data_IF_076110660334
#
_entry.id   IF_076110660334
#
_cell.length_a   1.000
_cell.length_b   1.000
_cell.length_c   1.000
_cell.angle_alpha   90.00
_cell.angle_beta   90.00
_cell.angle_gamma   90.00
#
_symmetry.space_group_name_H-M   'P 1'
#
loop_
_entity.id
_entity.type
_entity.pdbx_description
1 polymer ?
#
# COMPACT_ATOMS: atom_id res chain seq x y z
N UNK A 1 3.96 11.55 2.69
CA UNK A 1 4.90 11.04 1.44
C UNK A 1 5.34 9.53 2.38
N UNK A 2 4.87 8.37 2.07
CA UNK A 2 5.70 7.57 2.51
C UNK A 2 7.25 6.94 1.66
N UNK A 3 8.27 6.86 2.18
CA UNK A 3 9.17 6.54 1.62
C UNK A 3 9.16 4.81 1.90
N UNK A 4 9.02 4.27 0.84
CA UNK A 4 9.76 2.63 0.96
C UNK A 4 10.75 2.32 0.29
N UNK A 5 11.59 1.63 1.02
CA UNK A 5 12.98 1.16 0.81
C UNK A 5 12.48 -0.17 -0.27
N UNK A 6 12.04 0.17 -1.33
CA UNK A 6 11.88 -1.22 -1.98
C UNK A 6 13.66 -1.80 -2.28
N UNK A 7 13.81 -3.06 -1.67
CA UNK A 7 15.03 -3.35 -2.28
C UNK A 7 15.60 -4.85 -2.51
N UNK A 8 16.13 -4.94 -3.91
CA UNK A 8 16.28 -6.30 -4.41
C UNK A 8 17.18 -6.99 -3.20
N UNK A 9 16.80 -8.39 -2.85
CA UNK A 9 17.39 -9.08 -1.50
C UNK A 9 18.89 -9.02 -1.63
N UNK A 10 19.94 -8.41 -2.81
CA UNK A 10 21.28 -8.82 -2.18
C UNK A 10 22.14 -7.52 -2.01
N UNK A 11 20.88 -6.18 -1.22
CA UNK A 11 21.61 -5.04 -1.02
C UNK A 11 21.79 -4.73 0.83
N UNK A 12 21.20 -5.27 1.16
CA UNK A 12 20.96 -5.28 3.04
C UNK A 12 20.81 -6.51 3.80
N UNK A 13 21.83 -7.26 3.52
CA UNK A 13 22.33 -8.12 4.99
C UNK A 13 23.98 -6.96 5.03
N UNK A 14 23.88 -7.11 6.93
CA UNK A 14 24.95 -6.33 7.01
C UNK A 14 26.79 -6.68 6.60
N UNK A 15 26.45 -8.01 5.77
CA UNK A 15 27.82 -8.42 5.04
C UNK A 15 27.63 -7.42 3.50
N UNK A 16 26.39 -7.10 2.91
CA UNK A 16 26.06 -6.57 1.80
C UNK A 16 26.67 -4.73 2.03
N UNK A 17 26.07 -4.34 2.76
CA UNK A 17 26.73 -2.79 3.27
C UNK A 17 27.92 -2.56 3.52
N UNK A 18 28.89 -3.68 4.11
CA UNK A 18 30.31 -4.04 4.14
C UNK A 18 31.00 -4.07 2.76
N UNK A 19 30.70 -4.31 1.73
CA UNK A 19 31.40 -4.91 0.65
C UNK A 19 30.79 -3.84 -0.43
N UNK A 20 29.62 -3.08 0.34
CA UNK A 20 29.46 -1.63 -0.36
C UNK A 20 30.77 -0.61 -0.14
N UNK A 21 30.48 -0.47 1.12
CA UNK A 21 31.40 0.50 1.84
C UNK A 21 33.54 0.08 1.18
N UNK A 22 33.54 -1.01 1.53
CA UNK A 22 34.68 -1.71 0.79
C UNK A 22 35.36 -1.78 -0.61
N UNK A 23 33.83 -1.46 -1.30
CA UNK A 23 34.19 -1.26 -2.42
C UNK A 23 34.31 0.11 -3.72
N UNK A 24 34.20 1.31 -2.59
CA UNK A 24 33.72 2.33 -3.08
C UNK A 24 32.70 2.79 -3.78
N UNK A 25 31.50 1.98 -4.24
CA UNK A 25 30.75 2.11 -4.88
C UNK A 25 29.05 2.69 -4.23
N UNK A 26 28.91 3.93 -5.04
CA UNK A 26 27.72 4.48 -4.64
C UNK A 26 26.85 3.69 -4.18
N UNK A 27 25.81 3.94 -2.86
CA UNK A 27 24.66 3.19 -2.65
C UNK A 27 23.84 3.57 -3.32
N UNK A 28 22.58 2.71 -4.08
CA UNK A 28 21.67 2.97 -4.85
C UNK A 28 20.75 4.48 -4.00
N UNK A 29 20.67 5.50 -4.59
CA UNK A 29 19.11 6.46 -3.95
C UNK A 29 18.29 5.48 -3.86
N UNK A 30 17.01 5.64 -2.72
CA UNK A 30 16.51 5.19 -2.09
C UNK A 30 15.41 5.61 -2.91
N UNK A 31 14.62 4.69 -3.73
CA UNK A 31 13.09 5.00 -4.74
C UNK A 31 12.25 5.48 -4.05
N UNK A 32 11.55 6.40 -4.15
CA UNK A 32 10.35 8.01 -3.79
C UNK A 32 9.26 6.44 -3.83
N UNK A 33 8.18 6.25 -3.27
CA UNK A 33 6.46 5.55 -3.58
C UNK A 33 6.06 6.69 -3.27
N UNK A 34 5.29 6.92 -4.14
CA UNK A 34 4.06 7.68 -3.68
C UNK A 34 2.73 7.16 -3.49
N UNK A 35 2.09 6.65 -2.32
CA UNK A 35 0.78 6.32 -1.64
C UNK A 35 -0.39 7.46 -2.20
N UNK A 36 -1.25 6.72 -3.26
CA UNK A 36 -2.53 7.48 -3.64
C UNK A 36 -3.52 7.53 -2.78
N UNK A 37 -4.20 8.85 -2.57
CA UNK A 37 -4.97 9.27 -1.10
C UNK A 37 -6.60 9.27 -1.58
N UNK A 38 -6.87 9.09 -3.54
CA UNK A 38 -8.11 9.23 -4.02
C UNK A 38 -8.95 7.98 -3.10
N UNK A 39 -10.49 8.62 -3.40
CA UNK A 39 -11.63 7.75 -3.02
C UNK A 39 -12.62 7.59 -4.09
N UNK A 40 -12.09 7.41 -5.28
CA UNK A 40 -12.35 7.59 -6.90
C UNK A 40 -11.76 7.16 -8.03
N UNK A 41 -12.10 6.21 -8.55
CA UNK A 41 -10.99 5.84 -9.61
C UNK A 41 -10.39 7.09 -10.40
N UNK A 42 -11.52 7.70 -11.06
CA UNK A 42 -10.80 9.26 -11.00
C UNK A 42 -9.53 10.05 -10.35
N UNK A 43 -9.84 10.10 -9.31
CA UNK A 43 -9.22 10.37 -8.60
C UNK A 43 -7.40 9.99 -8.73
N UNK A 44 -7.96 8.55 -8.39
CA UNK A 44 -6.52 7.70 -8.50
C UNK A 44 -5.33 7.71 -9.61
N UNK A 45 -6.62 7.98 -11.01
CA UNK A 45 -5.58 8.05 -11.92
C UNK A 45 -5.58 9.71 -12.69
N UNK A 46 -5.74 10.40 -11.94
CA UNK A 46 -5.28 11.68 -11.95
C UNK A 46 -4.18 11.72 -10.73
N UNK A 47 -3.91 11.42 -9.39
CA UNK A 47 -3.44 11.43 -8.91
C UNK A 47 -1.84 10.48 -9.07
N UNK A 48 -2.38 9.56 -10.17
CA UNK A 48 -1.16 8.49 -10.62
C UNK A 48 -0.27 9.15 -11.38
N UNK A 49 -1.18 10.36 -12.50
CA UNK A 49 -0.39 10.84 -13.53
C UNK A 49 0.37 11.92 -12.59
N UNK A 50 -0.05 12.27 -11.93
CA UNK A 50 0.65 13.81 -11.18
C UNK A 50 1.89 13.07 -10.31
N UNK A 51 2.13 11.77 -9.64
CA UNK A 51 3.38 11.30 -9.23
C UNK A 51 4.42 11.08 -10.22
N UNK A 52 3.85 10.23 -11.29
CA UNK A 52 4.36 10.04 -12.49
C UNK A 52 5.18 11.32 -13.00
N UNK A 53 4.92 12.14 -13.36
CA UNK A 53 5.68 13.64 -13.98
C UNK A 53 6.14 14.31 -13.03
N UNK A 54 6.21 14.05 -11.24
CA UNK A 54 6.85 14.74 -10.83
C UNK A 54 8.42 13.45 -10.19
N UNK A 55 8.30 12.75 -10.91
CA UNK A 55 9.23 11.69 -10.77
C UNK A 55 9.12 10.31 -9.51
N UNK A 56 8.07 9.84 -9.53
CA UNK A 56 7.87 8.98 -8.34
C UNK A 56 8.90 7.33 -9.15
N UNK A 57 9.36 6.68 -8.35
CA UNK A 57 10.12 5.34 -8.84
C UNK A 57 8.55 4.34 -9.00
N UNK A 58 8.10 4.35 -7.65
CA UNK A 58 6.69 3.52 -7.62
C UNK A 58 5.55 4.10 -7.22
N UNK A 59 4.31 3.68 -7.41
CA UNK A 59 3.23 4.30 -6.62
C UNK A 59 2.39 3.36 -5.71
N UNK A 60 2.26 3.72 -4.92
CA UNK A 60 0.77 2.37 -4.35
C UNK A 60 -0.49 3.03 -4.62
N UNK A 61 -1.31 1.74 -4.87
CA UNK A 61 -2.76 2.00 -5.17
C UNK A 61 -3.51 1.70 -3.60
N UNK A 62 -4.09 2.58 -2.56
CA UNK A 62 -5.07 2.22 -1.95
C UNK A 62 -6.24 1.68 -2.26
N UNK A 63 -6.39 0.42 -3.39
CA UNK A 63 -7.44 0.01 -3.57
C UNK A 63 -8.67 -0.16 -2.40
N UNK A 64 -8.74 -0.07 -1.52
CA UNK A 64 -9.45 0.01 -0.20
C UNK A 64 -10.45 1.22 0.05
N UNK A 65 -9.41 2.04 -0.58
CA UNK A 65 -10.19 3.46 -0.34
C UNK A 65 -11.55 3.97 -1.29
N UNK A 66 -11.48 3.11 -2.51
CA UNK A 66 -12.57 3.01 -3.28
C UNK A 66 -14.04 2.93 -2.57
N UNK A 67 -14.19 2.09 -1.53
CA UNK A 67 -15.26 1.57 -0.86
C UNK A 67 -15.50 3.46 0.90
N UNK A 68 -14.93 4.11 0.27
CA UNK A 68 -15.41 5.19 1.30
C UNK A 68 -15.94 6.38 0.34
N UNK A 69 -16.83 6.95 0.89
CA UNK A 69 -16.92 8.30 0.47
C UNK A 69 -15.83 9.23 1.75
N UNK A 70 -14.97 10.31 1.04
CA UNK A 70 -14.30 11.19 2.10
C UNK A 70 -15.74 12.73 1.99
N UNK A 71 -16.49 12.65 3.32
CA UNK A 71 -17.14 14.07 3.29
C UNK A 71 -16.22 15.09 4.09
N UNK A 72 -16.65 16.72 3.58
CA UNK A 72 -15.90 17.59 4.53
C UNK A 72 -17.09 17.56 5.37
N UNK A 73 -16.95 17.76 6.70
CA UNK A 73 -17.63 18.25 8.01
C UNK A 73 -17.11 19.50 8.69
N UNK A 74 -17.61 20.88 8.38
CA UNK A 74 -17.33 21.78 8.99
C UNK A 74 -18.32 21.97 10.51
N UNK A 75 -17.02 21.57 11.81
CA UNK A 75 -17.05 21.92 12.98
C UNK A 75 -17.20 23.21 13.30
N UNK A 76 -18.19 23.93 13.80
CA UNK A 76 -18.06 25.23 14.62
C UNK A 76 -17.78 24.83 15.79
N UNK A 77 -16.44 25.14 15.88
CA UNK A 77 -15.79 25.36 17.84
C UNK A 77 -16.35 26.70 18.45
N UNK A 78 -17.23 25.61 19.15
CA UNK A 78 -17.27 26.29 20.66
C UNK A 78 -18.02 27.75 20.93
N UNK A 79 -19.11 27.83 22.32
CA UNK A 79 -19.64 28.85 22.56
C UNK A 79 -18.70 29.84 23.16
N UNK A 80 -17.52 30.28 23.30
CA UNK A 80 -16.87 31.10 23.24
C UNK A 80 -16.70 32.33 22.15
N UNK A 81 -17.25 33.49 21.94
CA UNK A 81 -17.02 33.95 21.00
C UNK A 81 -15.86 34.48 20.67
N UNK A 82 -14.90 34.64 21.68
CA UNK A 82 -13.17 34.92 21.61
C UNK A 82 -12.14 33.79 20.53
N UNK A 83 -13.15 32.45 20.25
CA UNK A 83 -12.16 31.65 19.49
C UNK A 83 -13.03 31.35 17.95
N UNK A 84 -13.73 31.95 17.67
CA UNK A 84 -14.66 31.81 16.54
C UNK A 84 -13.57 30.96 15.46
N UNK A 85 -13.32 29.78 15.39
CA UNK A 85 -12.23 29.08 14.35
C UNK A 85 -13.36 27.70 13.37
N UNK A 86 -13.65 27.96 12.16
CA UNK A 86 -13.97 26.48 11.22
C UNK A 86 -12.86 25.26 11.74
N UNK A 87 -13.41 24.29 12.40
CA UNK A 87 -12.15 23.20 11.84
C UNK A 87 -12.42 22.42 10.69
N UNK A 88 -11.93 22.16 9.64
CA UNK A 88 -12.35 20.85 9.08
C UNK A 88 -12.34 19.54 9.32
N UNK A 89 -13.39 18.78 9.33
CA UNK A 89 -13.27 17.50 9.79
C UNK A 89 -13.64 16.39 8.54
N UNK A 90 -12.57 15.72 8.50
CA UNK A 90 -12.75 14.90 7.54
C UNK A 90 -13.95 13.24 7.73
N UNK A 91 -15.16 12.90 7.28
CA UNK A 91 -16.06 12.03 7.73
C UNK A 91 -15.79 10.85 6.73
N UNK A 92 -15.35 9.68 7.22
CA UNK A 92 -15.48 8.41 5.69
C UNK A 92 -16.54 7.53 6.08
N UNK A 93 -17.71 7.49 5.00
CA UNK A 93 -19.09 6.71 4.66
C UNK A 93 -18.72 5.28 3.90
N UNK A 94 -18.58 4.42 4.80
CA UNK A 94 -18.70 3.15 4.27
C UNK A 94 -19.30 3.05 2.88
N UNK A 95 -18.91 2.11 1.85
CA UNK A 95 -19.97 1.72 0.46
C UNK A 95 -20.23 0.51 0.65
N UNK A 96 -21.14 -0.18 0.07
CA UNK A 96 -21.20 -1.48 -0.12
C UNK A 96 -20.34 -2.42 -1.31
N UNK A 97 -19.73 -3.32 -0.28
CA UNK A 97 -18.71 -4.26 -1.40
C UNK A 97 -18.75 -4.19 -2.97
N UNK A 98 -20.58 -4.90 -3.18
CA UNK A 98 -21.21 -4.39 -4.70
C UNK A 98 -20.49 -3.04 -5.66
N UNK A 99 -20.10 -2.20 -5.01
CA UNK A 99 -20.04 -0.96 -5.40
C UNK A 99 -19.16 -0.52 -6.22
N UNK A 100 -17.70 -1.51 -6.16
CA UNK A 100 -16.13 -1.33 -6.61
C UNK A 100 -16.19 -2.45 -7.73
N UNK A 101 -16.81 -2.60 -9.14
CA UNK A 101 -16.08 -3.53 -10.31
C UNK A 101 -14.36 -3.68 -10.35
N UNK A 102 -14.04 -4.16 -9.68
CA UNK A 102 -12.92 -4.80 -9.60
C UNK A 102 -12.29 -5.11 -10.60
N UNK A 103 -12.27 -6.04 -11.78
CA UNK A 103 -12.22 -6.06 -12.78
C UNK A 103 -12.00 -4.72 -13.65
N UNK A 104 -12.88 -4.00 -14.20
CA UNK A 104 -12.87 -2.52 -14.86
C UNK A 104 -11.96 -1.27 -14.06
N UNK A 105 -11.95 -1.82 -12.72
CA UNK A 105 -10.77 -0.60 -12.42
C UNK A 105 -9.24 -1.47 -12.36
N UNK A 106 -9.14 -2.85 -12.46
CA UNK A 106 -7.42 -3.28 -12.46
C UNK A 106 -7.34 -3.24 -14.22
N UNK A 107 -8.17 -3.04 -14.76
CA UNK A 107 -7.57 -2.65 -16.70
C UNK A 107 -7.35 -1.25 -16.87
N UNK A 108 -8.06 -0.48 -16.05
CA UNK A 108 -8.30 0.91 -16.01
C UNK A 108 -6.70 1.60 -15.28
N UNK A 109 -6.25 0.56 -14.34
CA UNK A 109 -5.20 0.46 -13.89
C UNK A 109 -3.77 0.48 -14.99
N UNK A 110 -4.26 -0.78 -15.49
CA UNK A 110 -3.08 -1.01 -16.11
C UNK A 110 -2.81 -0.77 -17.53
N UNK A 111 -3.88 -0.03 -18.15
CA UNK A 111 -3.78 0.81 -19.35
C UNK A 111 -3.55 2.55 -19.29
N UNK A 112 -3.95 2.71 -17.73
CA UNK A 112 -3.22 4.28 -17.73
C UNK A 112 -1.75 4.69 -16.67
N UNK A 113 -1.69 3.82 -16.12
CA UNK A 113 -0.21 3.98 -15.10
C UNK A 113 0.58 3.23 -15.54
N UNK A 114 1.90 3.84 -16.11
CA UNK A 114 2.83 3.64 -16.93
C UNK A 114 3.87 3.10 -15.76
N UNK A 115 3.98 4.13 -14.35
CA UNK A 115 5.01 3.89 -13.36
C UNK A 115 4.61 2.05 -12.90
N UNK A 116 5.62 1.82 -11.93
CA UNK A 116 5.36 0.31 -11.63
C UNK A 116 4.74 0.47 -10.39
N UNK A 117 3.57 -0.27 -9.98
CA UNK A 117 2.86 -0.20 -8.73
C UNK A 117 2.58 -1.08 -8.08
N UNK A 118 2.40 -0.64 -6.89
CA UNK A 118 1.70 -1.93 -5.84
C UNK A 118 0.15 -1.56 -5.46
N UNK A 119 -0.57 -2.72 -5.80
CA UNK A 119 -1.41 -3.26 -5.67
C UNK A 119 -1.99 -2.98 -3.84
N UNK A 120 -2.74 -2.65 -3.11
CA UNK A 120 -3.08 -2.60 -1.29
C UNK A 120 -4.36 -2.56 -1.60
N UNK A 121 -5.12 -3.64 -1.10
CA UNK A 121 -6.24 -3.81 -0.36
C UNK A 121 -6.36 -3.83 0.80
N UNK A 122 -5.99 -3.01 2.01
CA UNK A 122 -5.83 -3.00 2.93
C UNK A 122 -7.11 -3.14 3.78
N UNK A 123 -7.20 -4.02 4.45
CA UNK A 123 -8.24 -4.65 5.64
C UNK A 123 -8.38 -3.82 7.04
N UNK A 124 -10.01 -3.85 7.25
CA UNK A 124 -10.16 -2.76 8.63
C UNK A 124 -9.03 -3.31 9.83
N UNK A 125 -9.33 -4.08 9.97
CA UNK A 125 -8.25 -4.40 11.02
C UNK A 125 -6.46 -4.13 10.97
N UNK A 126 -5.93 -3.71 9.68
CA UNK A 126 -4.54 -3.00 9.87
C UNK A 126 -5.29 -1.34 9.19
N UNK A 127 -6.37 -1.09 9.60
CA UNK A 127 -6.77 0.51 9.74
C UNK A 127 -6.67 0.68 7.58
N UNK A 128 -7.36 0.21 7.25
CA UNK A 128 -7.56 -0.01 5.88
C UNK A 128 -9.46 0.09 5.92
N UNK A 129 -9.82 0.07 4.74
CA UNK A 129 -11.04 0.50 4.52
C UNK A 129 -12.27 -0.19 3.38
N UNK A 130 -11.35 -1.72 3.55
CA UNK A 130 -12.30 -2.79 2.64
C UNK A 130 -12.97 -3.29 3.68
N UNK A 131 -14.71 -3.43 3.12
CA UNK A 131 -15.81 -3.13 4.25
C UNK A 131 -16.06 -4.96 3.93
N UNK A 132 -16.11 -5.21 2.93
CA UNK A 132 -16.06 -7.05 3.03
C UNK A 132 -15.23 -8.03 4.17
N UNK A 133 -15.93 -9.45 3.92
CA UNK A 133 -14.95 -9.96 4.93
C UNK A 133 -13.51 -10.73 4.04
N UNK A 134 -12.95 -11.38 4.84
CA UNK A 134 -11.37 -11.96 3.89
C UNK A 134 -11.61 -12.78 2.62
N UNK A 135 -12.08 -13.29 2.78
CA UNK A 135 -12.47 -14.00 1.46
C UNK A 135 -13.06 -13.02 0.43
N UNK A 136 -13.73 -12.33 0.75
CA UNK A 136 -13.74 -11.58 -0.32
C UNK A 136 -12.68 -10.44 -0.83
N UNK A 137 -11.78 -9.62 0.03
CA UNK A 137 -10.66 -9.64 -0.20
C UNK A 137 -9.46 -10.35 -0.52
N UNK A 138 -9.45 -11.56 -0.37
CA UNK A 138 -8.48 -12.56 -0.94
C UNK A 138 -8.81 -12.94 -2.60
N UNK A 139 -9.76 -13.12 -2.78
CA UNK A 139 -10.69 -13.13 -4.10
C UNK A 139 -9.80 -11.71 -5.23
N UNK A 140 -10.33 -10.82 -4.57
CA UNK A 140 -9.88 -9.04 -5.00
C UNK A 140 -8.31 -9.22 -4.88
N UNK A 141 -7.46 -9.62 -4.39
CA UNK A 141 -6.16 -10.07 -4.15
C UNK A 141 -5.53 -11.01 -5.14
N UNK A 142 -6.58 -12.08 -5.46
CA UNK A 142 -6.00 -13.25 -6.55
C UNK A 142 -6.35 -12.35 -7.73
N UNK A 143 -7.64 -11.38 -8.08
CA UNK A 143 -7.66 -11.24 -9.65
C UNK A 143 -6.56 -10.07 -9.78
N UNK A 144 -6.28 -9.14 -8.97
CA UNK A 144 -5.18 -8.60 -9.28
C UNK A 144 -3.94 -9.04 -9.56
N UNK A 145 -3.46 -10.15 -8.81
CA UNK A 145 -2.02 -10.78 -9.14
C UNK A 145 -1.90 -11.09 -10.38
N UNK A 146 -3.50 -11.99 -10.85
CA UNK A 146 -3.55 -12.70 -12.18
C UNK A 146 -3.57 -11.31 -13.33
N UNK A 147 -3.63 -10.03 -13.26
CA UNK A 147 -4.13 -8.94 -14.18
C UNK A 147 -2.29 -8.56 -14.22
N UNK A 148 -1.64 -9.02 -13.42
CA UNK A 148 -0.14 -8.84 -13.42
C UNK A 148 0.10 -7.57 -12.99
N UNK A 149 -0.16 -7.17 -12.21
CA UNK A 149 -0.07 -5.86 -11.43
C UNK A 149 1.96 -6.27 -11.04
N UNK A 150 2.07 -5.00 -11.28
CA UNK A 150 4.05 -4.96 -10.81
C UNK A 150 4.24 -5.64 -9.48
N UNK A 151 3.51 -4.70 -8.16
CA UNK A 151 3.79 -5.39 -6.85
C UNK A 151 2.33 -5.69 -6.37
N UNK A 152 1.86 -6.49 -5.41
CA UNK A 152 1.01 -6.99 -4.81
C UNK A 152 1.20 -6.64 -3.20
N UNK A 153 0.73 -6.03 -2.33
CA UNK A 153 0.55 -6.00 -1.01
C UNK A 153 -0.08 -7.12 -0.11
N UNK A 154 0.35 -8.09 0.67
CA UNK A 154 -0.15 -9.13 1.76
C UNK A 154 0.45 -9.21 3.39
N UNK A 155 -0.62 -8.41 3.81
CA UNK A 155 -0.42 -8.59 5.28
C UNK A 155 0.02 -9.59 5.74
N UNK A 156 1.11 -9.33 6.94
CA UNK A 156 1.67 -10.82 7.46
C UNK A 156 0.33 -11.55 8.26
N UNK A 157 -0.47 -11.56 8.66
CA UNK A 157 -1.98 -11.88 8.94
C UNK A 157 -2.68 -13.00 8.20
N UNK A 158 -2.51 -12.87 7.04
CA UNK A 158 -2.86 -13.71 5.98
C UNK A 158 -2.46 -14.89 6.58
N UNK A 159 -3.72 -15.77 6.37
CA UNK A 159 -3.41 -17.16 6.55
C UNK A 159 -2.32 -17.90 5.64
N UNK A 160 -0.97 -18.60 6.39
CA UNK A 160 -0.11 -19.15 5.58
C UNK A 160 -0.25 -20.10 4.20
N UNK A 161 -1.47 -20.85 4.13
CA UNK A 161 -1.89 -21.44 3.20
C UNK A 161 -2.56 -21.32 2.29
N UNK A 162 -3.42 -19.54 2.32
CA UNK A 162 -3.43 -18.91 1.30
C UNK A 162 -2.54 -17.92 0.58
N UNK A 163 -1.93 -17.50 1.45
CA UNK A 163 -0.60 -16.69 1.44
C UNK A 163 0.29 -17.53 0.20
N UNK A 164 0.54 -18.78 1.19
CA UNK A 164 1.30 -19.81 -0.28
C UNK A 164 0.66 -19.46 -1.67
N UNK A 165 -0.42 -19.79 -1.69
CA UNK A 165 -1.12 -19.75 -2.64
C UNK A 165 -1.21 -18.80 -3.67
N UNK A 166 -1.57 -17.38 -3.06
CA UNK A 166 -1.09 -15.98 -3.76
C UNK A 166 0.12 -15.76 -4.20
N UNK A 167 1.40 -16.28 -3.23
CA UNK A 167 2.83 -16.16 -4.17
C UNK A 167 3.12 -17.22 -5.41
N UNK A 168 2.37 -18.61 -4.75
CA UNK A 168 2.27 -19.56 -6.30
C UNK A 168 2.76 -18.73 -7.79
N UNK A 169 0.61 -17.97 -7.53
CA UNK A 169 -0.13 -17.31 -8.36
C UNK A 169 0.99 -16.37 -8.80
N UNK A 170 1.44 -15.83 -8.16
CA UNK A 170 2.40 -14.39 -8.39
C UNK A 170 3.47 -14.41 -8.89
N UNK A 171 4.11 -15.68 -9.07
CA UNK A 171 5.36 -16.33 -9.83
C UNK A 171 6.30 -15.18 -9.98
N UNK A 172 6.54 -15.35 -11.41
CA UNK A 172 7.63 -14.35 -11.63
C UNK A 172 7.33 -12.84 -12.12
N UNK A 173 5.88 -12.83 -12.32
CA UNK A 173 5.26 -12.04 -12.85
C UNK A 173 4.79 -10.57 -12.00
N UNK A 174 4.78 -11.26 -10.92
CA UNK A 174 4.62 -10.19 -9.88
C UNK A 174 5.27 -10.19 -8.86
N UNK A 175 5.45 -9.42 -7.88
CA UNK A 175 6.75 -9.79 -6.42
C UNK A 175 5.50 -9.31 -5.62
N UNK A 176 5.73 -9.69 -4.43
CA UNK A 176 4.94 -9.85 -3.08
C UNK A 176 5.62 -9.27 -2.59
N UNK A 177 4.64 -7.95 -1.65
CA UNK A 177 5.51 -6.89 -0.38
C UNK A 177 4.70 -7.82 0.86
N UNK A 178 5.38 -7.92 1.72
CA UNK A 178 5.36 -8.56 2.93
C UNK A 178 5.18 -7.08 3.70
N UNK A 179 3.52 -7.30 4.69
CA UNK A 179 3.75 -5.87 5.09
C UNK A 179 3.00 -6.06 6.60
N UNK A 180 3.24 -5.09 7.57
CA UNK A 180 2.64 -4.69 8.85
C UNK A 180 2.58 -3.67 9.42
N UNK A 181 0.74 -3.53 9.83
CA UNK A 181 0.47 -2.23 10.15
C UNK A 181 0.50 -2.21 12.13
N UNK A 182 1.43 -2.19 12.66
CA UNK A 182 1.37 -1.79 14.02
C UNK A 182 0.58 -0.39 14.63
N UNK A 183 -0.40 -0.57 15.38
CA UNK A 183 -1.33 0.10 15.78
C UNK A 183 -0.51 1.27 17.06
N UNK A 184 0.79 0.90 17.94
CA UNK A 184 1.30 1.62 18.91
C UNK A 184 2.61 1.92 17.86
N UNK A 185 3.63 2.86 17.86
CA UNK A 185 4.93 3.11 17.94
C UNK A 185 5.74 1.64 18.81
N UNK A 186 5.83 0.67 17.94
CA UNK A 186 7.24 -0.33 18.41
C UNK A 186 8.45 0.26 18.92
N UNK A 187 9.09 -0.68 20.09
CA UNK A 187 10.54 -0.37 20.59
C UNK A 187 11.28 -1.32 19.37
N UNK A 188 12.36 -0.55 19.11
CA UNK A 188 13.33 -1.51 18.13
C UNK A 188 13.39 -3.36 17.71
N UNK A 189 13.35 -3.76 19.33
CA UNK A 189 13.40 -4.85 19.26
C UNK A 189 12.09 -6.03 18.62
N UNK A 190 11.17 -4.91 18.94
CA UNK A 190 9.63 -5.74 18.48
C UNK A 190 9.99 -5.04 16.44
N UNK A 191 10.54 -4.34 16.55
CA UNK A 191 10.77 -3.66 14.91
C UNK A 191 11.39 -5.01 14.38
N UNK A 192 12.73 -5.57 14.75
CA UNK A 192 13.49 -6.30 14.45
C UNK A 192 12.53 -7.50 14.34
N UNK A 193 12.00 -7.67 15.51
CA UNK A 193 11.19 -9.60 15.46
C UNK A 193 10.15 -9.14 14.31
N UNK A 194 9.67 -8.00 14.20
CA UNK A 194 8.58 -8.12 12.90
C UNK A 194 9.35 -8.54 11.83
N UNK A 195 10.32 -7.78 11.24
CA UNK A 195 10.96 -8.19 10.38
C UNK A 195 11.46 -9.23 10.05
N UNK A 196 12.61 -10.30 10.95
CA UNK A 196 12.34 -11.32 10.89
C UNK A 196 11.62 -12.48 10.53
N UNK A 197 9.72 -11.86 10.72
CA UNK A 197 8.99 -12.83 10.62
C UNK A 197 8.23 -12.38 8.87
N UNK A 198 8.98 -11.30 8.41
CA UNK A 198 8.06 -10.90 7.08
C UNK A 198 9.12 -11.01 6.26
N UNK A 199 11.00 -11.24 6.76
CA UNK A 199 12.00 -11.65 5.02
C UNK A 199 11.49 -12.46 4.61
N UNK A 200 10.62 -14.20 5.13
CA UNK A 200 10.88 -14.82 4.52
C UNK A 200 9.32 -14.76 3.55
N UNK A 201 8.17 -13.99 4.38
CA UNK A 201 6.95 -14.01 3.21
C UNK A 201 6.86 -13.56 2.22
N UNK A 202 7.76 -12.44 1.30
CA UNK A 202 7.74 -11.61 0.47
C UNK A 202 9.33 -11.17 -0.29
N UNK A 203 8.84 -10.88 -1.29
CA UNK A 203 9.91 -9.91 -2.46
C UNK A 203 11.17 -8.56 -1.56
N UNK A 204 10.02 -8.11 -0.64
CA UNK A 204 10.28 -7.16 0.08
C UNK A 204 9.36 -7.01 1.65
N UNK A 205 9.90 -6.31 2.16
CA UNK A 205 9.22 -6.02 3.82
C UNK A 205 8.75 -4.42 3.54
N UNK A 206 7.21 -4.09 4.47
CA UNK A 206 7.04 -2.96 4.61
C UNK A 206 6.18 -3.00 6.00
#
# INVERSE_FOLDING_TARGET
>A
MSIISAYSDELYSASSLNRYRQSGRLMPLPKVCVTLSGHTMKQMLEDAALATAAGADLIEIRFDNLWVIKKEIIEEESSDESKKGKRKKWEFEPLPLGHVNVESCLNSFKTAITTPYIFTCRPRRQGGNFPGEEKDRIAILEQATRSGVTFVDLEVDIDSDIRLKLVELAGDTTKVIASDHLGSPPNVDEILATVDKMVPLGSTVK
#
